data_IF_328512960280
#
_entry.id   IF_328512960280
#
_cell.length_a   1.000
_cell.length_b   1.000
_cell.length_c   1.000
_cell.angle_alpha   90.00
_cell.angle_beta   90.00
_cell.angle_gamma   90.00
#
_symmetry.space_group_name_H-M   'P 1'
#
loop_
_entity.id
_entity.type
_entity.pdbx_description
1 polymer ?
#
# COMPACT_ATOMS: atom_id res chain seq x y z
N UNK A 1 -8.89 -16.34 -27.09
CA UNK A 1 -8.18 -16.26 -25.85
C UNK A 1 -8.23 -14.68 -25.50
N UNK A 2 -9.10 -14.74 -24.19
CA UNK A 2 -9.09 -13.20 -23.50
C UNK A 2 -7.98 -13.65 -22.42
N UNK A 3 -6.79 -12.27 -23.09
CA UNK A 3 -5.98 -12.19 -21.82
C UNK A 3 -6.21 -11.18 -21.01
N UNK A 4 -6.02 -12.02 -19.77
CA UNK A 4 -6.47 -10.96 -18.46
C UNK A 4 -4.90 -10.32 -18.23
N UNK A 5 -4.48 -8.68 -18.04
CA UNK A 5 -3.89 -7.85 -17.78
C UNK A 5 -3.13 -7.83 -16.31
N UNK A 6 -3.22 -8.97 -15.79
CA UNK A 6 -2.09 -9.62 -14.62
C UNK A 6 -0.45 -8.71 -14.73
N UNK A 7 0.16 -8.58 -15.71
CA UNK A 7 1.02 -7.91 -16.29
C UNK A 7 1.16 -6.37 -15.71
N UNK A 8 0.33 -5.54 -15.50
CA UNK A 8 0.39 -4.24 -15.43
C UNK A 8 -0.01 -4.27 -13.68
N UNK A 9 -0.99 -4.91 -13.36
CA UNK A 9 -0.90 -4.95 -11.43
C UNK A 9 0.98 -5.33 -11.46
N UNK A 10 1.15 -6.58 -11.64
CA UNK A 10 2.26 -6.65 -11.08
C UNK A 10 3.62 -5.57 -11.56
N UNK A 11 3.67 -4.95 -12.45
CA UNK A 11 4.60 -3.86 -12.99
C UNK A 11 4.26 -2.71 -11.87
N UNK A 12 3.33 -2.69 -11.04
CA UNK A 12 2.72 -1.29 -10.34
C UNK A 12 3.44 -1.82 -9.24
N UNK A 13 3.24 -3.24 -8.73
CA UNK A 13 3.55 -3.68 -7.37
C UNK A 13 5.27 -3.59 -7.35
N UNK A 14 5.91 -3.58 -8.46
CA UNK A 14 7.68 -3.90 -8.38
C UNK A 14 7.70 -2.48 -8.59
N UNK A 15 6.72 -1.30 -9.11
CA UNK A 15 7.19 0.10 -8.91
C UNK A 15 8.00 0.34 -7.75
N UNK A 16 9.00 0.82 -7.68
CA UNK A 16 9.73 1.51 -6.70
C UNK A 16 9.37 2.19 -5.93
N UNK A 17 8.26 3.19 -6.69
CA UNK A 17 7.21 4.34 -6.24
C UNK A 17 6.54 3.47 -4.65
N UNK A 18 6.04 2.58 -5.59
CA UNK A 18 4.60 1.79 -4.79
C UNK A 18 5.66 0.70 -3.61
N UNK A 19 6.71 0.04 -3.83
CA UNK A 19 7.33 -0.51 -3.19
C UNK A 19 8.06 0.23 -1.64
N UNK A 20 8.30 1.41 -1.80
CA UNK A 20 9.02 2.49 -1.21
C UNK A 20 7.98 3.09 -0.55
N UNK A 21 6.62 3.65 -0.92
CA UNK A 21 5.31 3.99 0.24
C UNK A 21 4.98 3.21 0.90
N UNK A 22 5.01 1.33 0.11
CA UNK A 22 4.30 0.59 1.25
C UNK A 22 5.34 0.22 2.42
N UNK A 23 7.15 0.44 1.93
CA UNK A 23 7.55 0.05 3.39
C UNK A 23 8.08 1.41 4.09
N UNK A 24 7.40 2.59 3.77
CA UNK A 24 7.64 3.46 4.39
C UNK A 24 6.28 3.42 5.70
N UNK A 25 5.44 3.29 5.03
CA UNK A 25 4.00 3.26 5.77
C UNK A 25 3.77 1.68 6.72
N UNK A 26 4.99 0.63 6.31
CA UNK A 26 5.09 -0.41 7.42
C UNK A 26 6.37 -0.30 8.28
N UNK A 27 7.25 0.63 7.96
CA UNK A 27 8.25 1.05 8.97
C UNK A 27 8.07 2.18 10.09
N UNK A 28 6.71 2.74 9.38
CA UNK A 28 5.44 3.38 10.45
C UNK A 28 5.19 2.75 11.21
N UNK A 29 4.31 1.99 10.60
CA UNK A 29 3.68 1.18 11.71
C UNK A 29 4.88 0.76 12.83
N UNK A 30 5.63 0.25 12.28
CA UNK A 30 6.72 -0.54 13.05
C UNK A 30 7.20 -0.07 14.35
N UNK A 31 7.92 1.39 14.16
CA UNK A 31 7.88 2.24 14.79
C UNK A 31 7.32 2.71 15.98
N UNK A 32 6.02 2.88 15.63
CA UNK A 32 4.75 3.17 16.75
C UNK A 32 5.00 2.10 17.96
N UNK A 33 5.03 0.64 17.51
CA UNK A 33 5.17 -0.52 17.97
C UNK A 33 6.61 -0.53 18.60
N UNK A 34 7.47 -0.36 18.18
CA UNK A 34 9.19 -0.39 18.84
C UNK A 34 9.29 0.75 19.99
N UNK A 35 8.74 2.02 19.68
CA UNK A 35 9.02 3.26 20.78
C UNK A 35 7.70 3.11 22.01
N UNK A 36 6.63 2.40 21.02
CA UNK A 36 5.42 1.67 22.45
C UNK A 36 4.49 2.65 22.03
N UNK A 37 2.91 2.45 22.48
CA UNK A 37 2.07 3.45 22.25
C UNK A 37 1.63 3.83 23.49
N UNK A 38 1.72 5.20 24.06
CA UNK A 38 1.83 6.49 25.24
C UNK A 38 0.79 7.10 25.30
N UNK A 39 0.17 7.54 23.50
CA UNK A 39 -0.52 8.32 24.62
C UNK A 39 -1.50 8.42 23.04
N UNK A 40 -3.03 9.01 23.28
CA UNK A 40 -4.07 8.64 21.58
C UNK A 40 -3.42 9.06 20.24
N UNK A 41 -2.45 10.26 20.54
CA UNK A 41 -2.14 10.47 19.42
C UNK A 41 -0.58 9.20 19.16
N UNK A 42 -0.27 7.97 19.51
CA UNK A 42 0.34 7.58 19.27
C UNK A 42 -1.11 6.41 18.11
N UNK A 43 -1.83 6.36 18.57
CA UNK A 43 -3.10 5.27 18.25
C UNK A 43 -3.93 6.29 16.79
N UNK A 44 -3.69 7.48 16.56
CA UNK A 44 -3.58 8.22 15.57
C UNK A 44 -3.26 7.86 14.01
N UNK A 45 -1.63 8.24 14.48
CA UNK A 45 -0.38 7.72 13.71
C UNK A 45 -0.26 6.15 13.16
N UNK A 46 -0.79 5.47 14.06
CA UNK A 46 -1.00 3.67 14.13
C UNK A 46 -1.93 3.91 12.88
N UNK A 47 -3.46 4.42 12.84
CA UNK A 47 -4.78 4.46 12.05
C UNK A 47 -3.91 5.20 10.76
N UNK A 48 -3.50 6.55 10.74
CA UNK A 48 -2.57 7.24 9.64
C UNK A 48 -1.97 6.09 8.38
N UNK A 49 -0.57 5.56 9.02
CA UNK A 49 -0.01 4.90 8.40
C UNK A 49 -1.02 3.61 7.80
N UNK A 50 -1.64 3.18 9.06
CA UNK A 50 -2.61 2.05 8.59
C UNK A 50 -3.75 2.10 7.15
N UNK A 51 -4.37 3.44 7.14
CA UNK A 51 -4.47 3.82 5.94
C UNK A 51 -3.99 4.31 4.85
N UNK A 52 -2.75 4.67 4.72
CA UNK A 52 -1.42 4.99 3.89
C UNK A 52 -1.45 3.66 2.85
N UNK A 53 -1.02 2.41 3.68
CA UNK A 53 -0.84 0.94 3.23
C UNK A 53 -1.98 0.44 2.99
N UNK A 54 -3.29 0.95 3.09
CA UNK A 54 -4.41 0.44 2.66
C UNK A 54 -4.81 1.42 0.88
N UNK A 55 -4.21 2.63 1.13
CA UNK A 55 -4.08 3.23 -0.24
C UNK A 55 -3.55 3.10 -1.21
N UNK A 56 -2.27 2.25 -0.25
CA UNK A 56 -1.27 1.97 -1.69
C UNK A 56 -1.83 0.21 -2.27
N UNK A 57 -2.68 -0.64 -1.32
CA UNK A 57 -3.22 -1.71 -1.63
C UNK A 57 -4.39 -1.43 -2.69
N UNK A 58 -5.33 -0.30 -2.55
CA UNK A 58 -6.16 0.16 -3.03
C UNK A 58 -5.80 0.48 -4.53
N UNK A 59 -4.61 1.01 -4.88
CA UNK A 59 -3.82 1.34 -6.08
C UNK A 59 -3.75 0.29 -7.19
N UNK A 60 -3.28 -1.06 -6.23
CA UNK A 60 -3.38 -2.21 -6.95
C UNK A 60 -4.81 -2.85 -7.13
N UNK A 61 -5.87 -2.42 -6.48
CA UNK A 61 -7.02 -3.01 -6.62
C UNK A 61 -8.12 -2.08 -8.12
N UNK A 62 -7.21 -0.77 -7.88
CA UNK A 62 -8.71 0.09 -9.11
C UNK A 62 -7.60 0.23 -10.54
N UNK A 63 -6.45 -0.30 -10.90
CA UNK A 63 -6.21 -0.65 -12.46
C UNK A 63 -7.40 -1.61 -12.94
N UNK A 64 -7.94 -1.45 -13.93
CA UNK A 64 -9.15 -2.01 -14.70
C UNK A 64 -8.35 -2.93 -15.78
N UNK A 65 -8.87 -4.01 -16.01
CA UNK A 65 -9.04 -4.89 -16.73
C UNK A 65 -9.34 -4.00 -18.34
N UNK A 66 -8.00 -3.61 -18.94
CA UNK A 66 -8.51 -3.13 -20.80
C UNK A 66 -8.80 -4.15 -21.20
N UNK A 67 -10.19 -4.64 -21.66
CA UNK A 67 -10.53 -5.45 -22.95
C UNK A 67 -9.88 -4.71 -24.23
N UNK A 68 -8.90 -5.23 -24.64
CA UNK A 68 -7.97 -4.65 -25.79
C UNK A 68 -8.79 -5.85 -27.11
N UNK A 69 -10.11 -5.70 -27.88
CA UNK A 69 -10.54 -6.47 -28.90
C UNK A 69 -9.63 -6.97 -30.13
#
# INVERSE_FOLDING_TARGET
>A
MFTIHTRTRLEKMLSIEWLGQTLASLCWIISVFTYGIASTGDWLQLGAASCWMMSNIATIVAIEPSLVE
#
